data_IF_159729007024
#
_entry.id   IF_159729007024
#
_cell.length_a   1.000
_cell.length_b   1.000
_cell.length_c   1.000
_cell.angle_alpha   90.00
_cell.angle_beta   90.00
_cell.angle_gamma   90.00
#
_symmetry.space_group_name_H-M   'P 1'
#
loop_
_entity.id
_entity.type
_entity.pdbx_description
1 polymer ?
#
# COMPACT_ATOMS: atom_id res chain seq x y z
N UNK A 1 8.67 -0.37 -15.99
CA UNK A 1 9.33 0.09 -14.59
C UNK A 1 10.17 1.20 -14.58
N UNK A 2 9.38 1.85 -13.63
CA UNK A 2 9.70 3.21 -13.39
C UNK A 2 10.94 3.32 -12.36
N UNK A 3 12.24 4.26 -12.68
CA UNK A 3 12.95 4.08 -11.43
C UNK A 3 12.92 5.87 -10.62
N UNK A 4 13.28 5.46 -9.64
CA UNK A 4 13.39 6.80 -8.62
C UNK A 4 12.24 6.84 -8.24
N UNK A 5 11.09 5.96 -7.73
CA UNK A 5 9.71 5.72 -7.23
C UNK A 5 10.06 6.08 -5.49
N UNK A 6 9.55 6.54 -4.79
CA UNK A 6 9.40 6.54 -3.06
C UNK A 6 10.22 5.22 -2.05
N UNK A 7 9.75 4.24 -2.64
CA UNK A 7 10.15 2.82 -2.33
C UNK A 7 11.24 2.41 -2.70
N UNK A 8 11.64 2.54 -4.26
CA UNK A 8 13.40 2.57 -4.22
C UNK A 8 14.19 3.27 -2.95
N UNK A 9 13.52 4.33 -3.22
CA UNK A 9 14.89 5.06 -2.19
C UNK A 9 14.69 4.73 -0.82
N UNK A 10 13.33 4.66 -0.37
CA UNK A 10 12.92 3.85 1.05
C UNK A 10 14.07 2.70 1.47
N UNK A 11 14.08 1.87 0.20
CA UNK A 11 14.40 0.79 0.64
C UNK A 11 16.08 0.42 0.33
N UNK A 12 16.82 1.63 -0.61
CA UNK A 12 18.06 1.93 -0.74
C UNK A 12 18.83 2.46 0.67
N UNK A 13 17.54 3.38 1.07
CA UNK A 13 18.15 3.74 2.55
C UNK A 13 17.91 2.95 3.49
N UNK A 14 17.55 1.69 3.64
CA UNK A 14 17.70 0.37 5.02
C UNK A 14 16.43 0.62 5.17
N UNK A 15 15.28 1.36 4.77
CA UNK A 15 13.49 1.22 5.18
C UNK A 15 13.62 -0.77 4.66
N UNK A 16 13.42 -1.66 5.24
CA UNK A 16 13.53 -2.95 4.48
C UNK A 16 11.67 -3.26 4.16
N UNK A 17 11.04 -2.47 5.01
CA UNK A 17 9.47 -2.56 4.38
C UNK A 17 9.04 -1.64 3.72
N UNK A 18 9.22 -1.35 2.76
CA UNK A 18 8.93 -0.23 1.76
C UNK A 18 7.80 -0.99 0.64
N UNK A 19 6.39 -0.01 0.72
CA UNK A 19 5.43 -1.14 0.13
C UNK A 19 4.29 0.53 -0.80
N UNK A 20 4.65 0.36 -2.02
CA UNK A 20 3.36 1.04 -2.77
C UNK A 20 1.88 0.71 -2.82
N UNK A 21 0.62 1.30 -2.64
CA UNK A 21 -0.93 0.29 -2.75
C UNK A 21 -1.25 1.26 -3.98
N UNK A 22 -1.71 0.47 -5.10
CA UNK A 22 -2.43 1.07 -5.83
C UNK A 22 -4.05 0.13 -5.61
N UNK A 23 -4.86 1.37 -4.97
CA UNK A 23 -5.97 0.62 -4.51
C UNK A 23 -7.10 0.35 -5.87
N UNK A 24 -8.61 -0.02 -5.23
CA UNK A 24 -9.55 0.01 -6.56
C UNK A 24 -9.82 1.33 -7.53
N UNK A 25 -9.80 1.45 -8.69
CA UNK A 25 -10.53 0.00 -8.99
C UNK A 25 -9.75 -0.10 -10.51
N UNK A 26 -9.81 -1.46 -10.98
CA UNK A 26 -9.18 -1.33 -12.28
C UNK A 26 -9.29 -1.04 -13.90
N UNK A 27 -9.78 0.19 -13.39
CA UNK A 27 -10.25 1.12 -14.61
C UNK A 27 -11.32 1.16 -15.42
N UNK A 28 -13.06 0.57 -14.15
CA UNK A 28 -14.09 1.19 -14.23
C UNK A 28 -14.69 2.65 -14.30
N UNK A 29 -14.22 3.26 -12.80
CA UNK A 29 -14.26 4.42 -12.48
C UNK A 29 -12.53 5.06 -12.31
N UNK A 30 -11.89 4.25 -11.99
CA UNK A 30 -10.41 4.85 -11.74
C UNK A 30 -10.26 5.86 -10.94
N UNK A 31 -9.91 6.87 -11.14
CA UNK A 31 -9.45 8.05 -10.39
C UNK A 31 -10.79 8.84 -9.70
N UNK A 32 -12.24 8.25 -10.45
CA UNK A 32 -13.03 8.92 -10.14
C UNK A 32 -14.33 7.53 -9.37
N UNK A 33 -14.01 6.91 -8.68
CA UNK A 33 -14.17 5.66 -7.92
C UNK A 33 -15.30 6.46 -6.95
N UNK A 34 -16.16 5.88 -6.87
CA UNK A 34 -17.42 5.93 -6.40
C UNK A 34 -17.30 6.01 -4.59
N UNK A 35 -18.19 7.51 -4.07
CA UNK A 35 -17.44 7.86 -2.87
C UNK A 35 -18.48 6.79 -2.13
N UNK A 36 -19.34 5.82 -2.52
CA UNK A 36 -19.70 4.49 -1.35
C UNK A 36 -18.40 3.35 -1.87
N UNK A 37 -17.66 2.85 -2.58
CA UNK A 37 -16.42 2.31 -2.03
C UNK A 37 -15.55 2.90 -1.30
N UNK A 38 -15.72 3.67 -0.31
CA UNK A 38 -14.30 4.47 0.31
C UNK A 38 -14.43 3.68 1.68
N UNK A 39 -15.39 3.34 2.49
CA UNK A 39 -15.45 2.43 3.28
C UNK A 39 -15.18 0.99 2.91
N UNK A 40 -15.70 0.39 2.11
CA UNK A 40 -15.31 -1.07 1.35
C UNK A 40 -13.68 -0.81 1.10
N UNK A 41 -13.27 -0.23 0.45
CA UNK A 41 -11.95 -0.06 0.32
C UNK A 41 -10.76 -0.02 1.05
N UNK A 42 -10.90 1.02 2.04
CA UNK A 42 -10.56 1.45 3.68
C UNK A 42 -10.51 -0.30 4.48
N UNK A 43 -11.44 -0.84 4.49
CA UNK A 43 -11.27 -1.63 5.50
C UNK A 43 -11.01 -2.95 4.92
N UNK A 44 -10.76 -3.29 3.77
CA UNK A 44 -9.91 -4.25 3.05
C UNK A 44 -8.46 -4.06 2.88
N UNK A 45 -8.09 -2.62 3.19
CA UNK A 45 -7.09 -2.04 2.77
C UNK A 45 -6.11 -2.55 4.65
N UNK A 46 -7.33 -1.90 5.20
CA UNK A 46 -6.19 -2.13 6.21
C UNK A 46 -5.75 -3.30 7.22
N UNK A 47 -6.57 -4.10 6.43
CA UNK A 47 -6.29 -5.82 6.96
C UNK A 47 -5.25 -6.26 6.28
N UNK A 48 -4.55 -5.39 5.00
CA UNK A 48 -2.78 -5.91 4.54
C UNK A 48 -2.16 -4.95 5.43
N UNK A 49 -2.41 -2.92 5.48
CA UNK A 49 -1.91 -2.84 6.43
C UNK A 49 -1.37 -3.66 7.85
N UNK A 50 -2.05 -4.02 8.25
CA UNK A 50 -2.09 -4.27 10.13
C UNK A 50 -1.30 -5.78 9.90
N UNK A 51 -1.52 -6.64 8.51
CA UNK A 51 -0.76 -7.89 8.28
C UNK A 51 0.70 -7.34 8.28
N UNK A 52 0.91 -6.55 7.24
CA UNK A 52 2.54 -5.64 6.82
C UNK A 52 3.30 -5.10 8.45
N UNK A 53 2.13 -4.49 8.95
CA UNK A 53 2.64 -3.77 10.81
C UNK A 53 2.90 -5.08 11.60
N UNK A 54 2.44 -6.20 11.63
CA UNK A 54 2.53 -7.16 12.54
C UNK A 54 3.74 -8.24 12.17
N UNK A 55 4.09 -8.50 10.82
CA UNK A 55 5.11 -8.79 10.55
C UNK A 55 5.98 -7.88 10.51
N UNK A 56 6.34 -6.65 10.69
CA UNK A 56 7.97 -5.62 10.86
C UNK A 56 7.77 -5.57 12.70
N UNK A 57 6.72 -6.10 13.40
CA UNK A 57 6.61 -5.66 14.72
C UNK A 57 7.42 -7.35 15.27
N UNK A 58 7.48 -8.20 14.66
CA UNK A 58 7.95 -9.46 15.18
C UNK A 58 9.48 -9.96 14.49
N UNK A 59 9.59 -9.20 13.61
CA UNK A 59 10.81 -9.22 12.85
C UNK A 59 11.55 -7.67 12.21
N UNK A 60 11.98 -7.58 13.87
CA UNK A 60 12.46 -5.87 14.21
C UNK A 60 13.83 -5.32 13.27
N UNK A 61 14.53 -6.60 11.95
CA UNK A 61 15.71 -6.18 10.97
C UNK A 61 15.80 -7.19 9.91
#
# INVERSE_FOLDING_TARGET
>A
VASGITVDWAYDNGIKYAFSFELRDTGRYGFLLPATQIVPTAQETWMAILTIMKHALHHPY
#
